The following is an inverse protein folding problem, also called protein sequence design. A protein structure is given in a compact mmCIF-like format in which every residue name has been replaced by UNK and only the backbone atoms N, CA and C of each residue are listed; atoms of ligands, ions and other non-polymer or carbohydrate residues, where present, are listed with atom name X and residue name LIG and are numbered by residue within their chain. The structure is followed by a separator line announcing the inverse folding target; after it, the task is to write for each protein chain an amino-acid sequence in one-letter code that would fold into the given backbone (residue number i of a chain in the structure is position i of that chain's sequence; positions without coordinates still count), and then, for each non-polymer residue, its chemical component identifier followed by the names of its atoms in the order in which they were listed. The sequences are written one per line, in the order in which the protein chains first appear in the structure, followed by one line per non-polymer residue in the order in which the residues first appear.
data_IF_633516900092
#
_entry.id   IF_633516900092
#
_cell.length_a   1.000
_cell.length_b   1.000
_cell.length_c   1.000
_cell.angle_alpha   90.00
_cell.angle_beta   90.00
_cell.angle_gamma   90.00
#
_symmetry.space_group_name_H-M   'P 1'
#
loop_
_entity.id
_entity.type
_entity.pdbx_description
1 polymer ?
#
# COMPACT_ATOMS: atom_id res chain seq x y z
N UNK A 1 -2.62 -9.63 5.83
CA UNK A 1 -2.24 -10.02 7.43
C UNK A 1 -2.72 -8.36 8.02
N UNK A 2 -3.51 -9.13 9.16
CA UNK A 2 -3.81 -7.36 9.59
C UNK A 2 -2.86 -7.40 10.86
N UNK A 3 -2.74 -5.75 11.01
CA UNK A 3 -1.97 -4.94 11.85
C UNK A 3 -2.42 -4.06 11.77
N UNK A 4 -3.27 -3.86 13.62
CA UNK A 4 -3.51 -2.43 14.42
C UNK A 4 -5.17 -2.31 13.59
N UNK A 5 -5.84 -2.89 12.64
CA UNK A 5 -6.80 -2.97 12.15
C UNK A 5 -6.79 -2.68 10.53
N UNK A 6 -5.42 -2.09 10.07
CA UNK A 6 -4.87 -1.52 8.16
C UNK A 6 -4.75 -3.73 8.16
N UNK A 7 -5.11 -3.49 6.84
CA UNK A 7 -5.08 -4.78 5.84
C UNK A 7 -3.97 -4.14 5.24
N UNK A 8 -2.55 -5.27 5.34
CA UNK A 8 -1.94 -5.12 4.60
C UNK A 8 -1.66 -6.69 3.64
N UNK A 9 -1.67 -6.77 2.49
CA UNK A 9 -1.65 -7.38 1.30
C UNK A 9 -0.12 -7.75 0.58
N UNK A 10 -0.34 -8.98 0.36
CA UNK A 10 1.12 -9.68 0.05
C UNK A 10 1.99 -9.03 -1.05
N UNK A 11 0.69 -8.83 -1.81
CA UNK A 11 1.19 -8.42 -3.50
C UNK A 11 1.42 -6.95 -3.45
N UNK A 12 1.74 -6.26 -2.41
CA UNK A 12 1.84 -4.32 -2.40
C UNK A 12 3.01 -4.36 -1.76
N UNK A 13 4.35 -3.42 -2.45
CA UNK A 13 5.21 -3.07 -1.62
C UNK A 13 4.63 -1.78 -1.18
N UNK A 14 5.37 -1.54 -0.39
CA UNK A 14 5.13 -0.41 1.05
C UNK A 14 6.03 0.61 1.58
N UNK A 15 6.07 2.02 1.47
CA UNK A 15 6.91 3.01 1.39
C UNK A 15 6.43 3.24 3.24
N UNK A 16 7.27 3.54 4.19
CA UNK A 16 6.44 4.13 5.88
C UNK A 16 6.70 5.55 5.98
N UNK A 17 7.92 5.89 5.20
CA UNK A 17 8.16 7.44 5.06
C UNK A 17 6.89 7.87 4.70
N UNK A 18 6.50 7.75 3.46
CA UNK A 18 5.71 8.50 2.92
C UNK A 18 4.19 7.70 3.07
N UNK A 19 3.79 6.76 3.57
CA UNK A 19 3.07 6.19 4.05
C UNK A 19 1.88 5.97 2.50
N UNK A 20 2.81 5.03 1.48
CA UNK A 20 1.68 4.82 0.49
C UNK A 20 2.25 3.45 0.29
N UNK A 21 1.74 2.66 -0.99
CA UNK A 21 1.60 1.53 -1.38
C UNK A 21 2.18 1.56 -3.12
N UNK A 22 2.70 0.67 -3.41
CA UNK A 22 2.46 0.59 -4.89
C UNK A 22 2.19 -1.08 -5.50
N UNK A 23 1.99 -1.41 -6.39
CA UNK A 23 1.43 -2.67 -7.03
C UNK A 23 2.04 -2.69 -8.79
N UNK A 24 2.61 -3.77 -9.12
CA UNK A 24 3.28 -4.07 -9.76
C UNK A 24 2.12 -4.45 -11.01
N UNK A 25 1.61 -4.04 -12.21
CA UNK A 25 0.84 -4.41 -12.87
C UNK A 25 1.30 -5.04 -14.16
N UNK A 26 0.36 -6.20 -14.75
CA UNK A 26 1.47 -7.08 -15.82
C UNK A 26 2.08 -6.45 -17.27
N UNK A 27 2.00 -5.31 -17.25
CA UNK A 27 2.77 -4.09 -18.35
C UNK A 27 3.48 -4.30 -18.16
N UNK A 28 4.25 -3.97 -16.47
CA UNK A 28 4.76 -3.03 -16.31
C UNK A 28 4.27 -1.35 -15.75
N UNK A 29 3.13 -1.37 -15.93
CA UNK A 29 2.70 -0.19 -15.39
C UNK A 29 3.24 -0.16 -13.76
N UNK A 30 2.77 0.80 -12.96
CA UNK A 30 2.56 1.06 -11.48
C UNK A 30 1.03 1.61 -10.69
N UNK A 31 0.49 0.48 -10.49
CA UNK A 31 -0.55 1.61 -9.29
C UNK A 31 0.01 2.19 -8.01
N UNK A 32 -0.02 3.54 -8.14
CA UNK A 32 0.30 4.18 -6.47
C UNK A 32 -0.81 4.12 -5.74
N UNK A 33 -1.35 4.29 -4.07
CA UNK A 33 -1.86 4.86 -3.17
C UNK A 33 -1.81 5.15 -2.24
N UNK A 34 -2.39 5.29 -1.08
CA UNK A 34 -2.47 6.04 0.14
C UNK A 34 -2.58 4.47 1.23
N UNK A 35 -1.57 4.54 1.95
CA UNK A 35 -2.19 3.11 2.77
C UNK A 35 -3.47 3.87 3.85
N UNK A 36 -4.04 3.00 4.50
CA UNK A 36 -5.15 3.41 5.58
C UNK A 36 -4.89 3.91 6.73
N UNK A 37 -3.61 3.39 6.94
CA UNK A 37 -3.11 4.78 7.98
C UNK A 37 -3.15 6.00 7.83
N UNK A 38 -2.84 5.97 6.60
CA UNK A 38 -2.56 7.94 6.12
C UNK A 38 -4.39 7.98 5.59
N UNK A 39 -5.23 7.31 5.48
CA UNK A 39 -6.75 7.52 5.03
C UNK A 39 -7.34 8.23 6.10
N UNK A 40 -6.69 7.83 7.14
CA UNK A 40 -7.97 8.30 8.81
C UNK A 40 -7.19 8.96 9.22
N UNK A 41 -6.40 10.24 8.52
CA UNK A 41 -6.24 11.53 9.19
C UNK A 41 -6.81 12.52 8.28
#
# INVERSE_FOLDING_TARGET
MECNGCEFRPELYYDAEFQIWVRIEEQGELAVGMTDISQSI
#
